data_IF_564655139678
#
_entry.id   IF_564655139678
#
_cell.length_a   1.000
_cell.length_b   1.000
_cell.length_c   1.000
_cell.angle_alpha   90.00
_cell.angle_beta   90.00
_cell.angle_gamma   90.00
#
_symmetry.space_group_name_H-M   'P 1'
#
loop_
_entity.id
_entity.type
_entity.pdbx_description
1 polymer ?
#
# COMPACT_ATOMS: atom_id res chain seq x y z
N UNK A 1 -0.94 -8.81 5.61
CA UNK A 1 -1.42 -7.64 5.88
C UNK A 1 -2.56 -8.11 6.40
N UNK A 2 -2.60 -7.35 7.85
CA UNK A 2 -3.74 -7.24 8.25
C UNK A 2 -4.44 -6.09 7.66
N UNK A 3 -5.98 -5.85 7.49
CA UNK A 3 -6.85 -4.39 7.14
C UNK A 3 -8.11 -4.73 8.25
N UNK A 4 -8.00 -3.11 8.46
CA UNK A 4 -9.15 -2.37 9.76
C UNK A 4 -9.62 -1.67 8.83
N UNK A 5 -11.31 -1.77 8.08
CA UNK A 5 -12.12 -0.59 7.76
C UNK A 5 -13.59 -0.88 8.92
N UNK A 6 -14.12 -0.03 9.18
CA UNK A 6 -15.22 0.07 10.07
C UNK A 6 -15.85 -0.56 10.92
N UNK A 7 -14.64 -0.52 12.06
CA UNK A 7 -14.88 -2.25 12.75
C UNK A 7 -14.71 -3.54 12.19
N UNK A 8 -14.23 -3.62 11.12
CA UNK A 8 -14.18 -4.75 10.11
C UNK A 8 -12.66 -5.09 10.45
N UNK A 9 -12.61 -6.07 11.33
CA UNK A 9 -10.71 -6.75 10.66
C UNK A 9 -10.76 -7.67 9.52
N UNK A 10 -10.09 -8.00 8.79
CA UNK A 10 -9.59 -8.76 7.61
C UNK A 10 -7.84 -9.09 8.00
N UNK A 11 -7.78 -10.15 7.64
CA UNK A 11 -6.57 -10.62 7.62
C UNK A 11 -6.75 -11.11 6.25
N UNK A 12 -5.71 -10.63 5.65
CA UNK A 12 -5.60 -10.96 4.16
C UNK A 12 -3.33 -11.48 4.13
N UNK A 13 -3.58 -11.93 2.81
CA UNK A 13 -1.86 -12.33 2.59
C UNK A 13 -1.54 -11.57 0.93
N UNK A 14 -0.61 -10.83 0.35
CA UNK A 14 -0.10 -10.20 -0.15
C UNK A 14 0.90 -10.49 -0.57
N UNK A 15 0.81 -10.77 -1.56
CA UNK A 15 2.82 -10.80 -2.46
C UNK A 15 2.70 -9.49 -3.37
N UNK A 16 3.21 -9.04 -3.22
CA UNK A 16 4.05 -8.07 -4.15
C UNK A 16 5.21 -8.42 -5.09
N UNK A 17 5.12 -8.37 -6.39
CA UNK A 17 6.31 -8.63 -7.29
C UNK A 17 6.59 -7.41 -8.00
N UNK A 18 8.18 -7.22 -8.50
CA UNK A 18 8.45 -5.83 -9.15
C UNK A 18 9.32 -6.58 -9.86
N UNK A 19 9.48 -5.97 -10.93
CA UNK A 19 10.39 -6.09 -11.93
C UNK A 19 10.26 -4.16 -12.66
N UNK A 20 10.84 -4.15 -13.70
CA UNK A 20 11.68 -3.56 -14.36
C UNK A 20 10.32 -2.58 -15.42
N UNK A 21 9.46 -3.66 -15.17
CA UNK A 21 8.57 -3.24 -16.73
C UNK A 21 6.93 -3.52 -16.60
N UNK A 22 6.66 -3.95 -14.78
CA UNK A 22 5.49 -4.47 -13.90
C UNK A 22 5.55 -4.48 -13.01
N UNK A 23 4.69 -4.36 -11.70
CA UNK A 23 4.38 -4.30 -10.71
C UNK A 23 3.23 -5.52 -10.64
N UNK A 24 3.44 -6.32 -10.05
CA UNK A 24 2.20 -7.18 -9.50
C UNK A 24 1.62 -7.46 -8.16
N UNK A 25 0.55 -7.04 -7.33
CA UNK A 25 0.28 -7.56 -6.47
C UNK A 25 -1.43 -8.07 -6.60
N UNK A 26 -0.96 -9.41 -5.51
CA UNK A 26 -1.66 -10.21 -5.95
C UNK A 26 -2.57 -10.34 -4.14
N UNK A 27 -3.59 -9.71 -3.50
CA UNK A 27 -4.25 -10.54 -2.20
C UNK A 27 -4.90 -11.50 -1.97
N UNK A 28 -4.95 -12.62 -1.17
CA UNK A 28 -5.49 -13.42 -0.32
C UNK A 28 -6.37 -13.07 0.87
N UNK A 29 -7.02 -14.32 0.90
CA UNK A 29 -7.39 -14.52 2.19
C UNK A 29 -5.81 -15.82 2.72
N UNK A 30 -6.15 -15.97 4.27
CA UNK A 30 -5.08 -17.28 4.55
C UNK A 30 -5.45 -18.40 4.10
N UNK A 31 -6.52 -19.17 3.65
CA UNK A 31 -6.69 -20.45 3.49
C UNK A 31 -8.01 -20.16 2.43
N UNK A 32 -7.73 -19.12 0.95
CA UNK A 32 -9.26 -19.03 0.40
C UNK A 32 -8.57 -18.31 -1.25
N UNK A 33 -9.87 -17.95 -1.63
CA UNK A 33 -9.49 -17.18 -3.31
C UNK A 33 -8.13 -16.04 -3.12
N UNK A 34 -7.49 -16.16 -4.65
CA UNK A 34 -7.35 -14.12 -4.35
C UNK A 34 -8.61 -13.23 -4.82
N UNK A 35 -8.85 -12.52 -3.89
CA UNK A 35 -9.80 -11.11 -3.74
C UNK A 35 -9.74 -10.53 -4.27
N UNK A 36 -7.87 -9.79 -4.69
CA UNK A 36 -7.37 -8.34 -5.55
C UNK A 36 -6.50 -9.01 -6.26
N UNK A 37 -6.37 -8.63 -7.59
CA UNK A 37 -5.20 -8.74 -8.65
C UNK A 37 -5.13 -6.84 -8.82
N UNK A 38 -3.79 -6.89 -8.69
CA UNK A 38 -3.36 -5.46 -9.66
C UNK A 38 -2.97 -6.03 -10.57
N UNK A 39 -2.14 -5.57 -11.54
CA UNK A 39 -1.15 -5.57 -12.91
C UNK A 39 -0.95 -4.37 -13.09
N UNK A 40 0.16 -3.28 -12.82
CA UNK A 40 0.08 -2.13 -13.33
C UNK A 40 1.78 -2.58 -14.18
N UNK A 41 1.69 -2.01 -15.20
CA UNK A 41 2.82 -1.93 -17.11
C UNK A 41 2.63 -0.75 -17.70
N UNK A 42 3.41 -0.37 -18.13
CA UNK A 42 3.55 0.56 -18.99
C UNK A 42 2.41 0.90 -19.70
N UNK A 43 1.36 -0.17 -20.33
CA UNK A 43 0.25 -0.27 -20.73
C UNK A 43 -1.35 0.26 -20.00
N UNK A 44 -0.86 0.71 -18.23
CA UNK A 44 -1.64 1.01 -17.49
C UNK A 44 -1.82 0.02 -16.52
N UNK A 45 -3.07 0.30 -15.75
CA UNK A 45 -3.15 -0.75 -14.36
C UNK A 45 -4.48 -1.59 -15.32
N UNK A 46 -4.39 -2.60 -14.67
CA UNK A 46 -5.74 -3.97 -14.91
C UNK A 46 -5.71 -3.99 -13.60
N UNK A 47 -7.42 -4.36 -12.80
CA UNK A 47 -7.65 -4.96 -11.48
C UNK A 47 -8.45 -5.79 -11.44
N UNK A 48 -8.50 -7.01 -11.00
CA UNK A 48 -9.60 -7.74 -10.61
C UNK A 48 -9.78 -8.33 -9.10
N UNK A 49 -11.34 -7.48 -9.05
CA UNK A 49 -11.56 -7.60 -7.47
C UNK A 49 -12.58 -9.15 -7.40
N UNK A 50 -12.73 -9.98 -6.49
CA UNK A 50 -13.95 -10.58 -6.15
C UNK A 50 -14.88 -9.77 -5.18
N UNK A 51 -16.26 -10.20 -5.25
CA UNK A 51 -17.18 -9.44 -4.87
C UNK A 51 -16.79 -9.18 -3.24
N UNK A 52 -16.54 -10.04 -2.53
CA UNK A 52 -16.42 -10.04 -1.09
C UNK A 52 -15.53 -9.05 -0.69
N UNK A 53 -14.68 -8.55 -1.50
CA UNK A 53 -13.71 -7.23 -1.16
C UNK A 53 -14.66 -5.86 -0.37
N UNK A 54 -14.65 -5.65 0.46
CA UNK A 54 -15.10 -3.93 1.10
C UNK A 54 -15.01 -3.01 -0.19
N UNK A 55 -16.29 -2.32 -0.50
CA UNK A 55 -16.43 -1.02 -1.48
C UNK A 55 -15.34 -0.52 -0.83
N UNK A 56 -14.80 0.19 0.24
CA UNK A 56 -13.94 1.22 0.71
C UNK A 56 -12.64 0.59 0.22
N UNK A 57 -12.14 -0.64 0.10
CA UNK A 57 -10.93 -1.06 0.09
C UNK A 57 -10.68 -1.02 -1.60
N UNK A 58 -10.32 -0.11 -2.07
CA UNK A 58 -9.97 0.42 -3.34
C UNK A 58 -8.85 -0.44 -4.22
N UNK A 59 -8.52 -1.13 -5.43
CA UNK A 59 -7.35 -1.42 -5.82
C UNK A 59 -6.13 -0.52 -5.94
N UNK A 60 -6.68 0.89 -6.26
CA UNK A 60 -6.07 2.02 -7.29
C UNK A 60 -5.23 2.29 -5.71
N UNK A 61 -6.10 2.42 -4.82
CA UNK A 61 -5.70 2.97 -3.17
C UNK A 61 -4.73 2.40 -2.40
N UNK A 62 -4.98 0.58 -3.03
CA UNK A 62 -3.86 0.19 -2.26
C UNK A 62 -2.66 -0.11 -3.22
N UNK A 63 -2.43 -0.13 -4.59
CA UNK A 63 -1.30 0.53 -5.10
C UNK A 63 -1.03 1.56 -5.12
N UNK A 64 -1.65 2.85 -4.69
CA UNK A 64 -0.90 4.21 -4.18
C UNK A 64 -0.19 4.07 -3.19
N UNK A 65 -1.22 3.36 -2.18
CA UNK A 65 -0.30 2.87 -0.88
C UNK A 65 1.40 2.00 -0.91
N UNK A 66 1.24 1.26 -2.10
CA UNK A 66 2.25 0.62 -1.82
C UNK A 66 3.62 1.52 -2.73
N UNK A 67 3.25 2.55 -4.08
CA UNK A 67 4.10 3.08 -4.28
C UNK A 67 4.51 4.25 -3.21
N UNK A 68 3.62 4.66 -2.45
CA UNK A 68 4.34 5.94 -1.43
C UNK A 68 4.90 4.82 -0.02
N UNK A 69 4.70 3.90 0.02
CA UNK A 69 5.69 2.75 0.89
C UNK A 69 6.98 2.81 0.27
N UNK A 70 6.63 2.07 -0.76
CA UNK A 70 8.17 1.28 -1.21
C UNK A 70 9.16 2.21 -2.19
N UNK A 71 8.61 3.83 -3.00
CA UNK A 71 9.54 4.24 -4.25
C UNK A 71 10.12 5.46 -2.83
N UNK A 72 11.35 5.94 -3.87
CA UNK A 72 11.95 7.31 -3.18
C UNK A 72 10.84 8.90 -2.93
N UNK A 73 11.43 9.37 -2.15
CA UNK A 73 10.58 10.60 -1.86
C UNK A 73 10.68 11.73 -2.93
N UNK A 74 11.38 11.70 -3.68
CA UNK A 74 11.27 12.78 -4.63
C UNK A 74 10.33 12.12 -5.85
N UNK A 75 10.13 10.95 -6.51
CA UNK A 75 9.37 10.25 -7.17
C UNK A 75 7.82 10.66 -6.60
N UNK A 76 7.67 10.31 -5.63
CA UNK A 76 6.29 10.33 -4.45
C UNK A 76 5.78 11.73 -4.93
N UNK A 77 6.51 13.00 -4.44
CA UNK A 77 6.14 14.52 -4.46
C UNK A 77 6.20 14.32 -6.01
N UNK A 78 6.89 14.56 -7.01
CA UNK A 78 6.51 14.43 -8.53
C UNK A 78 5.39 14.39 -9.29
N UNK A 79 4.60 12.92 -8.33
CA UNK A 79 3.51 11.99 -8.71
C UNK A 79 2.06 13.14 -8.32
N UNK A 80 2.44 13.61 -6.82
CA UNK A 80 1.69 14.10 -6.11
C UNK A 80 1.36 15.72 -6.42
N UNK A 81 2.38 16.20 -6.80
CA UNK A 81 2.39 17.95 -7.33
C UNK A 81 1.11 18.43 -7.68
N UNK A 82 0.92 19.48 -6.63
CA UNK A 82 -0.46 20.43 -7.09
C UNK A 82 -1.14 19.81 -6.14
N UNK A 83 -1.14 18.38 -5.42
CA UNK A 83 -2.32 18.07 -4.45
C UNK A 83 -1.97 17.66 -3.67
N UNK A 84 -0.77 17.16 -2.77
CA UNK A 84 -0.18 16.77 -1.28
C UNK A 84 1.11 16.79 -1.35
N UNK A 85 1.73 16.40 -0.31
CA UNK A 85 3.33 16.20 -0.44
C UNK A 85 3.47 14.81 0.82
N UNK A 86 4.61 14.06 0.44
CA UNK A 86 5.12 13.25 1.20
C UNK A 86 6.38 14.01 1.93
N UNK A 87 6.29 13.59 3.08
CA UNK A 87 7.73 13.92 3.58
C UNK A 87 8.36 12.68 4.71
N UNK A 88 9.52 12.62 4.68
CA UNK A 88 9.99 11.97 5.53
C UNK A 88 10.04 12.32 7.11
N UNK A 89 9.64 11.47 8.13
CA UNK A 89 9.54 11.25 9.36
C UNK A 89 10.27 10.67 10.78
N UNK A 90 10.53 10.62 11.64
CA UNK A 90 12.03 10.07 12.52
C UNK A 90 11.62 8.70 12.02
N UNK A 91 10.58 7.58 12.16
CA UNK A 91 10.29 6.63 12.06
C UNK A 91 9.61 5.73 10.53
N UNK A 92 9.63 6.37 9.75
CA UNK A 92 8.85 6.34 8.34
C UNK A 92 8.39 7.61 7.62
N UNK A 93 6.83 7.84 7.36
CA UNK A 93 6.48 8.82 6.10
C UNK A 93 4.90 9.49 6.58
N UNK A 94 4.70 10.79 5.85
CA UNK A 94 3.66 11.39 6.12
C UNK A 94 3.29 11.98 4.59
N UNK A 95 2.12 12.10 4.05
CA UNK A 95 1.34 13.02 3.22
C UNK A 95 0.67 13.70 3.97
N UNK A 96 0.91 14.96 3.61
CA UNK A 96 0.26 16.19 4.05
C UNK A 96 -0.73 17.02 3.00
N UNK A 97 -1.62 16.41 3.12
CA UNK A 97 -2.51 17.89 1.90
C UNK A 97 -2.92 18.81 2.61
N UNK A 98 -3.23 20.19 1.87
CA UNK A 98 -4.01 20.78 2.80
C UNK A 98 -3.55 21.63 4.61
N UNK A 99 -2.34 21.15 5.02
CA UNK A 99 -2.19 20.90 6.01
C UNK A 99 -2.25 20.01 6.73
N UNK A 100 -2.98 19.06 6.50
CA UNK A 100 -3.37 17.76 7.26
C UNK A 100 -3.07 16.38 6.92
N UNK A 101 -2.49 15.57 7.80
CA UNK A 101 -1.83 14.70 7.06
C UNK A 101 -2.98 13.86 6.84
N UNK A 102 -2.97 12.96 5.76
CA UNK A 102 -3.96 12.01 5.14
C UNK A 102 -3.60 10.90 5.61
N UNK A 103 -2.48 10.75 5.68
CA UNK A 103 -1.77 9.24 5.15
C UNK A 103 -0.58 9.16 6.68
N UNK A 104 -0.38 8.14 6.64
CA UNK A 104 1.11 7.82 7.80
C UNK A 104 1.31 6.55 7.34
N UNK A 105 2.67 6.28 7.74
CA UNK A 105 3.41 5.11 7.29
C UNK A 105 4.73 5.37 8.49
N UNK A 106 4.46 4.47 9.77
CA UNK A 106 5.19 3.73 10.40
C UNK A 106 5.89 2.38 10.46
N UNK A 107 7.06 2.51 10.61
CA UNK A 107 8.22 1.51 10.79
C UNK A 107 7.95 1.51 11.96
N UNK A 108 7.75 -0.14 12.22
CA UNK A 108 8.10 -1.05 13.80
C UNK A 108 9.92 -0.41 13.87
N UNK A 109 10.43 -1.23 13.15
CA UNK A 109 11.40 -1.79 13.24
C UNK A 109 13.16 -0.13 12.60
N UNK A 110 12.09 0.96 12.00
CA UNK A 110 13.11 2.07 11.72
C UNK A 110 13.20 2.09 9.78
N UNK A 111 12.94 0.83 9.34
CA UNK A 111 13.25 0.48 8.18
C UNK A 111 11.55 -0.11 7.29
N UNK A 112 11.26 0.93 6.15
CA UNK A 112 10.02 0.65 5.23
C UNK A 112 10.30 -0.68 4.39
N UNK A 113 11.61 -0.62 3.91
CA UNK A 113 11.47 -1.62 2.92
C UNK A 113 11.46 -3.10 3.39
N UNK A 114 11.86 -3.07 4.40
CA UNK A 114 12.19 -4.60 5.24
C UNK A 114 11.50 -4.37 6.84
N UNK A 115 10.66 -5.71 7.84
CA UNK A 115 10.05 -5.60 8.42
C UNK A 115 8.55 -4.91 8.85
N UNK A 116 7.85 -4.77 9.97
CA UNK A 116 6.81 -3.87 10.03
C UNK A 116 6.24 -2.93 10.05
N UNK A 117 5.53 -2.84 8.73
CA UNK A 117 4.61 -1.44 8.66
C UNK A 117 3.58 -1.02 8.90
N UNK A 118 3.21 -0.17 9.58
CA UNK A 118 1.64 0.26 9.78
C UNK A 118 1.46 1.87 8.92
N UNK A 119 0.43 1.39 8.17
CA UNK A 119 -0.33 2.32 7.49
C UNK A 119 -1.37 2.76 7.62
N UNK A 120 -1.97 3.66 8.34
CA UNK A 120 -3.29 4.42 8.22
C UNK A 120 -3.48 5.63 7.09
N UNK A 121 -4.35 5.30 6.17
CA UNK A 121 -4.62 6.28 5.14
C UNK A 121 -6.38 7.04 6.02
N UNK A 122 -5.95 7.95 6.46
CA UNK A 122 -7.01 8.74 6.89
C UNK A 122 -8.55 8.90 6.76
N UNK A 123 -8.15 9.55 5.09
CA UNK A 123 -8.71 9.94 4.17
C UNK A 123 -9.68 8.88 3.68
N UNK A 124 -9.61 7.80 3.66
CA UNK A 124 -9.88 6.63 3.20
C UNK A 124 -10.54 5.34 4.71
N UNK A 125 -10.09 5.92 5.48
CA UNK A 125 -11.02 5.39 6.95
C UNK A 125 -10.40 4.07 7.12
N UNK A 126 -9.21 3.47 6.64
CA UNK A 126 -8.46 2.03 6.78
C UNK A 126 -7.54 2.22 7.54
N UNK A 127 -6.65 1.08 8.06
CA UNK A 127 -5.40 0.83 8.59
C UNK A 127 -4.75 -0.39 7.81
N UNK A 128 -3.59 -0.50 7.50
CA UNK A 128 -2.96 -1.92 7.07
C UNK A 128 -1.71 -1.99 8.15
N UNK A 129 -1.28 -3.32 8.56
CA UNK A 129 -0.57 -3.45 8.94
C UNK A 129 0.73 -4.91 7.82
N UNK A 130 1.69 -4.02 7.58
CA UNK A 130 2.45 -4.66 6.24
C UNK A 130 3.57 -5.46 6.90
N UNK A 131 3.64 -6.72 6.41
CA UNK A 131 5.06 -7.51 7.02
C UNK A 131 5.93 -7.88 5.61
N UNK A 132 6.89 -7.26 4.90
CA UNK A 132 7.86 -7.27 4.47
C UNK A 132 8.71 -7.98 4.58
N UNK A 133 8.85 -8.91 3.72
CA UNK A 133 10.13 -10.00 3.37
C UNK A 133 10.61 -10.20 2.08
N UNK A 134 11.83 -9.80 1.73
CA UNK A 134 12.93 -9.63 0.77
C UNK A 134 12.51 -11.19 0.68
N UNK A 135 12.41 -11.76 -1.06
CA UNK A 135 12.84 -13.11 -1.51
C UNK A 135 13.81 -12.95 -2.24
N UNK A 136 14.79 -13.23 -1.86
CA UNK A 136 16.30 -13.21 -2.57
C UNK A 136 16.23 -14.46 -3.41
N UNK A 137 16.18 -14.31 -4.72
CA UNK A 137 16.31 -15.42 -5.59
C UNK A 137 17.45 -15.95 -5.86
N UNK A 138 17.28 -16.95 -5.19
CA UNK A 138 18.44 -17.92 -5.47
C UNK A 138 18.74 -18.73 -6.70
#
# INVERSE_FOLDING_TARGET
>A
MDATYQNQHQLFQSVVSLSDDAVKVVITVPSGPRILTIDWTSSGIRTKRAPMVPAGLKADNILADLVILFWDLDSINVALAGTATAIETGSGRAVVQDGRIVMSIVSRDGMLSRGDVQLTNQDFGYHLNIRTISVDDT
#
